data_IF_041219346620
#
_entry.id   IF_041219346620
#
_cell.length_a   1.000
_cell.length_b   1.000
_cell.length_c   1.000
_cell.angle_alpha   90.00
_cell.angle_beta   90.00
_cell.angle_gamma   90.00
#
_symmetry.space_group_name_H-M   'P 1'
#
loop_
_entity.id
_entity.type
_entity.pdbx_description
1 polymer ?
#
# COMPACT_ATOMS: atom_id res chain seq x y z
N UNK A 1 -33.16 -19.26 29.51
CA UNK A 1 -32.83 -19.09 27.74
C UNK A 1 -32.85 -17.91 27.00
N UNK A 2 -33.78 -16.66 28.30
CA UNK A 2 -33.43 -15.39 27.88
C UNK A 2 -32.24 -14.46 28.03
N UNK A 3 -31.40 -15.20 29.00
CA UNK A 3 -30.04 -14.60 28.83
C UNK A 3 -28.93 -14.94 27.89
N UNK A 4 -28.78 -15.89 27.48
CA UNK A 4 -28.07 -16.53 26.66
C UNK A 4 -28.31 -15.49 24.91
N UNK A 5 -29.86 -15.45 24.64
CA UNK A 5 -30.77 -14.95 23.43
C UNK A 5 -30.20 -13.48 23.33
N UNK A 6 -29.80 -12.73 24.75
CA UNK A 6 -29.70 -11.31 24.68
C UNK A 6 -27.55 -11.31 24.14
N UNK A 7 -27.18 -12.20 25.03
CA UNK A 7 -25.83 -12.36 24.65
C UNK A 7 -25.12 -12.53 23.24
N UNK A 8 -26.20 -13.71 22.78
CA UNK A 8 -26.20 -13.71 20.46
C UNK A 8 -26.74 -12.43 20.22
N UNK A 9 -27.53 -12.02 20.63
CA UNK A 9 -28.04 -10.32 20.39
C UNK A 9 -26.76 -9.54 20.10
N UNK A 10 -25.99 -9.37 21.12
CA UNK A 10 -24.90 -8.55 21.67
C UNK A 10 -24.04 -9.09 20.36
N UNK A 11 -23.39 -9.90 20.63
CA UNK A 11 -22.34 -10.36 19.43
C UNK A 11 -22.67 -10.22 17.85
N UNK A 12 -24.05 -9.90 17.39
CA UNK A 12 -24.08 -9.64 15.96
C UNK A 12 -24.15 -8.28 15.80
N UNK A 13 -24.11 -7.49 16.62
CA UNK A 13 -24.04 -6.10 16.70
C UNK A 13 -22.99 -5.43 16.78
N UNK A 14 -21.58 -5.87 17.28
CA UNK A 14 -20.37 -6.16 17.16
C UNK A 14 -19.98 -6.26 15.66
N UNK A 15 -20.45 -6.97 14.56
CA UNK A 15 -19.38 -7.36 13.44
C UNK A 15 -19.83 -6.69 12.57
N UNK A 16 -20.78 -5.46 12.91
CA UNK A 16 -21.12 -4.40 11.71
C UNK A 16 -20.42 -3.41 11.68
N UNK A 17 -18.82 -3.03 12.37
CA UNK A 17 -18.42 -1.52 12.44
C UNK A 17 -16.72 -2.22 11.89
N UNK A 18 -16.36 -2.93 10.92
CA UNK A 18 -15.08 -3.67 10.79
C UNK A 18 -14.51 -3.44 9.60
N UNK A 19 -15.63 -2.80 8.61
CA UNK A 19 -14.99 -2.57 7.20
C UNK A 19 -15.68 -1.85 6.48
N UNK A 20 -14.97 -0.31 6.63
CA UNK A 20 -15.44 0.92 5.67
C UNK A 20 -14.77 0.92 4.84
N UNK A 21 -13.56 0.03 4.23
CA UNK A 21 -12.66 -0.48 2.90
C UNK A 21 -14.22 -0.14 1.87
N UNK A 22 -14.01 0.50 0.73
CA UNK A 22 -14.78 0.28 -0.61
C UNK A 22 -14.26 -1.28 -1.11
N UNK A 23 -13.04 -1.26 -0.55
CA UNK A 23 -12.81 -2.93 -1.35
C UNK A 23 -13.49 -4.08 -0.68
N UNK A 24 -13.88 -5.29 -1.55
CA UNK A 24 -14.52 -6.15 -0.74
C UNK A 24 -13.50 -7.04 0.31
N UNK A 25 -14.11 -8.05 1.06
CA UNK A 25 -12.92 -8.70 1.67
C UNK A 25 -12.13 -9.64 0.94
N UNK A 26 -12.71 -10.30 0.21
CA UNK A 26 -12.34 -10.86 -0.93
C UNK A 26 -11.42 -10.19 -1.88
N UNK A 27 -11.40 -8.97 -2.09
CA UNK A 27 -9.86 -8.58 -2.75
C UNK A 27 -9.32 -8.50 -1.86
N UNK A 28 -9.00 -8.08 -0.48
CA UNK A 28 -8.28 -8.09 0.55
C UNK A 28 -7.65 -9.35 0.44
N UNK A 29 -7.98 -10.15 -0.01
CA UNK A 29 -7.17 -11.64 0.33
C UNK A 29 -6.57 -11.76 -0.52
N UNK A 30 -7.32 -11.33 -2.21
CA UNK A 30 -6.72 -11.77 -3.15
C UNK A 30 -5.79 -10.72 -3.14
N UNK A 31 -5.93 -9.96 -3.22
CA UNK A 31 -4.21 -8.87 -3.12
C UNK A 31 -3.16 -9.28 -2.23
N UNK A 32 -3.28 -9.38 -1.27
CA UNK A 32 -2.35 -10.62 0.14
C UNK A 32 -1.82 -11.58 -0.75
N UNK A 33 -2.76 -12.61 -1.33
CA UNK A 33 -2.05 -14.00 -1.89
C UNK A 33 -1.15 -13.30 -2.92
N UNK A 34 -1.51 -12.37 -4.15
CA UNK A 34 -1.33 -11.58 -4.89
C UNK A 34 0.50 -11.34 -4.63
N UNK A 35 0.28 -10.22 -3.77
CA UNK A 35 1.42 -9.92 -3.04
C UNK A 35 2.74 -10.72 -2.72
N UNK A 36 2.76 -11.55 -1.87
CA UNK A 36 2.75 -13.06 -1.80
C UNK A 36 3.63 -13.71 -2.46
N UNK A 37 3.10 -13.60 -3.99
CA UNK A 37 3.41 -14.70 -4.81
C UNK A 37 4.43 -14.03 -5.74
N UNK A 38 4.15 -12.80 -5.77
CA UNK A 38 4.79 -11.71 -6.54
C UNK A 38 6.57 -11.48 -5.62
N UNK A 39 6.39 -11.46 -4.56
CA UNK A 39 7.48 -11.29 -3.36
C UNK A 39 8.14 -13.03 -3.42
N UNK A 40 7.84 -13.81 -3.74
CA UNK A 40 8.15 -15.02 -3.54
C UNK A 40 8.98 -15.25 -4.96
N UNK A 41 8.17 -14.81 -6.01
CA UNK A 41 8.91 -15.10 -7.63
C UNK A 41 10.34 -14.14 -7.70
N UNK A 42 9.93 -13.10 -7.16
CA UNK A 42 11.39 -11.73 -7.37
C UNK A 42 12.73 -12.61 -6.13
N UNK A 43 11.89 -13.20 -5.10
CA UNK A 43 13.10 -13.67 -4.19
C UNK A 43 13.80 -15.26 -4.96
N UNK A 44 13.07 -15.56 -5.73
CA UNK A 44 13.65 -17.05 -6.28
C UNK A 44 14.47 -16.49 -7.50
N UNK A 45 14.60 -15.59 -8.07
CA UNK A 45 15.22 -14.70 -9.34
C UNK A 45 16.38 -14.12 -8.75
N UNK A 46 17.26 -15.43 -9.13
CA UNK A 46 18.83 -15.18 -8.09
C UNK A 46 19.49 -13.79 -8.86
N UNK A 47 19.06 -13.20 -9.33
CA UNK A 47 19.47 -11.78 -10.38
C UNK A 47 18.89 -10.65 -9.49
N UNK A 48 17.34 -10.85 -9.37
CA UNK A 48 17.25 -10.17 -8.58
C UNK A 48 17.30 -10.18 -7.06
N UNK A 49 17.30 -11.16 -6.08
CA UNK A 49 17.69 -11.17 -4.72
C UNK A 49 18.72 -10.94 -4.80
N UNK A 50 19.78 -11.63 -5.09
CA UNK A 50 21.22 -11.15 -4.80
C UNK A 50 22.12 -9.82 -4.57
N UNK A 51 21.28 -8.74 -5.24
CA UNK A 51 22.05 -7.62 -5.12
C UNK A 51 21.32 -6.06 -4.83
N UNK A 52 19.91 -6.23 -5.28
CA UNK A 52 18.89 -5.52 -5.65
C UNK A 52 17.63 -5.80 -4.01
N UNK A 53 17.22 -4.30 -3.73
CA UNK A 53 15.88 -3.88 -2.83
C UNK A 53 15.13 -4.03 -3.58
N UNK A 54 13.88 -4.46 -3.47
CA UNK A 54 12.36 -4.61 -4.35
C UNK A 54 11.27 -5.17 -3.27
N UNK A 55 10.76 -4.01 -2.86
CA UNK A 55 9.58 -3.84 -2.37
C UNK A 55 8.21 -4.05 -3.45
N UNK A 56 6.74 -4.82 -3.10
CA UNK A 56 5.98 -4.85 -3.35
C UNK A 56 4.99 -4.73 -3.13
N UNK A 57 3.62 -4.09 -3.14
CA UNK A 57 2.45 -3.52 -2.28
C UNK A 57 1.00 -3.65 -3.42
N UNK A 58 0.12 -4.58 -2.75
CA UNK A 58 -0.81 -4.82 -3.79
C UNK A 58 -1.86 -4.51 -3.48
N UNK A 59 -2.94 -3.70 -4.06
CA UNK A 59 -3.92 -2.67 -3.76
C UNK A 59 -4.79 -2.84 -4.99
N UNK A 60 -6.17 -3.31 -4.68
CA UNK A 60 -7.38 -3.54 -5.44
C UNK A 60 -6.36 -4.56 -6.96
N UNK A 61 -5.67 -5.25 -6.78
CA UNK A 61 -4.73 -5.87 -8.01
C UNK A 61 -3.99 -4.47 -8.61
N UNK A 62 -3.64 -3.31 -8.24
CA UNK A 62 -2.68 -2.38 -8.62
C UNK A 62 -1.63 -2.98 -8.09
N UNK A 63 -0.25 -3.10 -8.91
CA UNK A 63 0.54 -4.02 -8.31
C UNK A 63 1.67 -2.68 -8.26
N UNK A 64 2.05 -2.09 -6.95
CA UNK A 64 3.24 -1.44 -6.90
C UNK A 64 4.98 -1.31 -6.82
N UNK A 65 5.87 -1.48 -7.52
CA UNK A 65 7.11 -2.05 -7.17
C UNK A 65 8.02 -0.59 -6.88
N UNK A 66 8.48 -0.34 -5.73
CA UNK A 66 9.54 0.24 -5.03
C UNK A 66 10.83 -0.46 -4.79
N UNK A 67 11.48 0.35 -4.10
CA UNK A 67 12.94 0.23 -4.45
C UNK A 67 14.27 0.24 -4.90
N UNK A 68 15.09 -0.88 -5.03
CA UNK A 68 16.53 -0.27 -6.10
C UNK A 68 17.15 -1.76 -6.28
N UNK A 69 17.04 -1.58 -7.95
CA UNK A 69 17.86 -2.73 -8.52
C UNK A 69 19.16 -1.81 -9.35
N UNK A 70 20.15 -2.71 -9.21
CA UNK A 70 21.60 -2.41 -10.07
C UNK A 70 21.38 -1.54 -11.75
N UNK A 71 20.39 -2.29 -12.24
CA UNK A 71 20.26 -1.72 -13.63
C UNK A 71 18.89 -1.82 -13.78
N UNK A 72 18.52 -0.93 -14.86
CA UNK A 72 17.32 -0.49 -15.73
C UNK A 72 16.59 -2.00 -16.35
N UNK A 73 17.03 -2.99 -16.52
CA UNK A 73 16.82 -4.26 -17.04
C UNK A 73 16.03 -5.36 -15.85
N UNK A 74 16.80 -5.10 -14.68
CA UNK A 74 15.83 -5.89 -13.22
C UNK A 74 15.22 -5.10 -12.99
N UNK A 75 14.80 -4.12 -13.10
CA UNK A 75 14.25 -3.06 -13.02
C UNK A 75 12.48 -3.60 -13.97
N UNK A 76 12.96 -3.44 -14.96
CA UNK A 76 11.75 -4.01 -16.21
C UNK A 76 11.42 -5.71 -15.90
N UNK A 77 12.30 -6.27 -15.70
CA UNK A 77 12.61 -7.89 -15.12
C UNK A 77 11.05 -7.66 -13.70
N UNK A 78 11.36 -7.32 -13.09
CA UNK A 78 10.81 -7.25 -11.73
C UNK A 78 9.26 -6.78 -12.05
N UNK A 79 9.32 -5.77 -13.32
CA UNK A 79 7.93 -5.30 -13.95
C UNK A 79 7.60 -6.52 -14.84
N UNK A 80 8.12 -7.57 -15.45
CA UNK A 80 7.65 -8.51 -16.04
C UNK A 80 7.03 -9.61 -15.21
N UNK A 81 7.72 -10.06 -14.14
CA UNK A 81 7.38 -10.68 -13.49
C UNK A 81 6.34 -10.47 -12.59
N UNK A 82 5.96 -9.33 -11.96
CA UNK A 82 4.52 -8.61 -11.62
C UNK A 82 3.27 -8.70 -12.88
N UNK A 83 3.73 -8.42 -13.54
CA UNK A 83 2.45 -8.48 -14.74
C UNK A 83 2.05 -10.14 -15.42
N UNK A 84 3.02 -11.25 -14.85
CA UNK A 84 2.49 -12.48 -15.25
C UNK A 84 1.71 -12.78 -14.54
N UNK A 85 1.18 -12.35 -13.47
CA UNK A 85 0.22 -12.68 -12.39
C UNK A 85 -1.38 -12.63 -12.81
N UNK A 86 -2.28 -13.21 -13.07
CA UNK A 86 -3.75 -13.48 -12.66
C UNK A 86 -3.98 -12.35 -11.50
N UNK A 87 -4.96 -11.52 -11.78
CA UNK A 87 -5.34 -10.33 -11.16
C UNK A 87 -4.60 -9.01 -10.83
N UNK A 88 -3.58 -9.19 -11.61
CA UNK A 88 -2.59 -7.78 -11.70
C UNK A 88 -3.46 -7.08 -12.84
N UNK A 89 -4.23 -6.29 -12.69
CA UNK A 89 -4.92 -5.42 -13.10
C UNK A 89 -3.73 -4.10 -13.99
N UNK A 90 -2.55 -3.67 -13.33
CA UNK A 90 -1.58 -2.39 -13.74
C UNK A 90 -0.54 -2.53 -12.89
N UNK A 91 0.50 -2.08 -12.94
CA UNK A 91 2.03 -2.28 -12.46
C UNK A 91 2.14 -0.95 -12.39
N UNK A 92 2.70 -0.10 -11.07
CA UNK A 92 3.35 0.64 -11.61
C UNK A 92 4.72 0.79 -10.90
N UNK A 93 6.04 0.69 -11.91
CA UNK A 93 7.40 0.57 -11.26
C UNK A 93 7.88 1.89 -11.22
N UNK A 94 8.34 2.39 -9.48
CA UNK A 94 8.61 2.93 -8.85
C UNK A 94 10.28 2.86 -8.22
N UNK A 95 10.79 1.47 -8.90
CA UNK A 95 12.05 1.10 -9.13
C UNK A 95 13.04 2.05 -9.32
N UNK A 96 14.15 2.62 -7.97
CA UNK A 96 15.27 2.97 -8.60
C UNK A 96 16.70 2.51 -9.35
N UNK A 97 17.24 2.95 -10.16
CA UNK A 97 17.94 2.46 -10.89
C UNK A 97 19.33 2.83 -9.88
N UNK A 98 20.13 1.91 -9.60
CA UNK A 98 21.43 2.75 -8.51
C UNK A 98 21.97 1.35 -7.91
N UNK A 99 23.46 1.89 -7.64
CA UNK A 99 24.01 1.04 -6.40
C UNK A 99 23.04 0.70 -4.97
N UNK A 100 23.49 -0.39 -4.66
CA UNK A 100 22.20 -1.19 -3.34
C UNK A 100 22.69 0.19 -2.46
N UNK A 101 21.95 0.66 -1.81
CA UNK A 101 22.28 1.40 -0.56
C UNK A 101 21.89 0.39 0.38
N UNK A 102 22.66 0.38 1.58
CA UNK A 102 22.48 -0.59 2.69
C UNK A 102 21.05 -0.03 3.41
N UNK A 103 20.22 -0.22 3.55
CA UNK A 103 19.00 -0.05 4.30
C UNK A 103 19.32 0.14 5.65
N UNK A 104 19.99 1.57 5.64
CA UNK A 104 20.13 2.08 6.99
C UNK A 104 18.60 2.49 7.83
N UNK A 105 17.98 3.00 6.99
CA UNK A 105 16.78 3.98 6.88
C UNK A 105 15.24 3.17 7.02
N UNK A 106 15.12 2.19 7.11
CA UNK A 106 14.08 1.17 7.02
C UNK A 106 13.39 1.58 8.47
N UNK A 107 14.33 2.36 9.09
CA UNK A 107 13.20 2.70 10.34
C UNK A 107 12.77 3.86 10.55
N UNK A 108 13.51 5.10 9.36
CA UNK A 108 12.87 6.27 9.56
C UNK A 108 12.11 5.85 8.90
N UNK A 109 11.92 5.37 7.79
CA UNK A 109 10.63 5.27 6.60
C UNK A 109 9.35 4.58 7.26
N UNK A 110 9.66 3.88 8.32
CA UNK A 110 8.47 2.64 9.06
C UNK A 110 7.89 4.51 9.55
N UNK A 111 8.70 5.06 10.82
CA UNK A 111 8.17 6.23 11.26
C UNK A 111 7.76 7.34 10.71
N UNK A 112 7.88 7.30 9.03
CA UNK A 112 7.43 8.31 8.26
C UNK A 112 6.26 7.90 8.12
N UNK A 113 5.99 6.84 7.39
CA UNK A 113 4.54 6.44 7.02
C UNK A 113 4.16 6.11 8.31
N UNK A 114 4.24 6.38 9.84
CA UNK A 114 3.57 6.07 11.14
C UNK A 114 3.06 7.27 11.30
N UNK A 115 3.59 8.51 10.86
CA UNK A 115 3.41 9.92 10.71
C UNK A 115 2.17 10.47 10.01
N UNK A 116 2.72 9.63 8.71
CA UNK A 116 1.38 10.52 7.66
C UNK A 116 0.15 10.02 8.02
N UNK A 117 0.04 8.86 8.71
CA UNK A 117 -0.91 7.52 8.71
C UNK A 117 -1.65 7.97 9.52
N UNK A 118 -1.00 8.91 10.58
CA UNK A 118 -1.79 9.40 11.94
C UNK A 118 -2.04 10.90 11.19
N UNK A 119 -1.24 11.76 10.56
CA UNK A 119 -1.96 12.74 10.37
C UNK A 119 -3.71 12.44 8.87
N UNK A 120 -3.44 11.72 8.58
CA UNK A 120 -4.94 11.30 7.84
C UNK A 120 -6.05 11.05 8.76
N UNK A 121 -5.27 10.44 9.83
CA UNK A 121 -6.44 10.11 10.94
C UNK A 121 -7.02 11.48 11.67
N UNK A 122 -6.53 12.22 11.24
CA UNK A 122 -7.16 13.81 11.79
C UNK A 122 -8.07 14.61 10.47
N UNK A 123 -8.12 14.18 9.81
CA UNK A 123 -8.70 14.59 8.18
C UNK A 123 -10.47 14.77 8.96
N UNK A 124 -10.93 15.97 9.06
CA UNK A 124 -12.21 16.48 9.19
C UNK A 124 -12.52 17.16 7.99
N UNK A 125 -13.85 17.16 7.99
CA UNK A 125 -14.22 17.90 7.40
C UNK A 125 -14.81 16.90 5.67
N UNK A 126 -14.02 15.80 5.28
CA UNK A 126 -14.88 15.33 3.96
C UNK A 126 -15.94 14.10 5.22
N UNK A 127 -17.15 13.96 4.91
CA UNK A 127 -17.75 13.07 5.20
C UNK A 127 -17.60 11.88 4.21
N UNK A 128 -17.77 11.16 5.66
CA UNK A 128 -17.47 9.56 5.18
C UNK A 128 -16.26 8.99 5.07
N UNK A 129 -14.89 10.16 5.00
CA UNK A 129 -13.57 9.36 4.59
C UNK A 129 -13.05 8.73 6.12
N UNK A 130 -12.06 7.48 5.22
CA UNK A 130 -12.17 6.34 6.22
C UNK A 130 -10.56 6.00 6.21
N UNK A 131 -9.15 6.71 6.87
CA UNK A 131 -8.51 6.77 6.35
C UNK A 131 -7.43 4.97 6.25
N UNK A 132 -8.49 4.54 6.92
CA UNK A 132 -8.20 2.85 6.62
C UNK A 132 -7.99 2.48 5.06
N UNK A 133 -8.50 3.40 4.04
CA UNK A 133 -8.70 3.10 2.56
C UNK A 133 -7.64 3.39 1.95
N UNK A 134 -6.72 4.43 2.49
CA UNK A 134 -5.54 4.69 2.12
C UNK A 134 -4.02 3.50 2.86
N UNK A 135 -3.65 2.64 1.88
CA UNK A 135 -2.33 2.61 1.69
C UNK A 135 -0.89 3.61 1.73
N UNK A 136 -0.34 3.72 2.88
CA UNK A 136 0.83 4.77 2.81
C UNK A 136 2.22 3.51 3.26
N UNK A 137 2.75 3.95 2.12
CA UNK A 137 4.30 3.07 2.17
C UNK A 137 5.22 4.25 1.90
N UNK A 138 6.32 4.31 2.96
CA UNK A 138 7.75 5.00 2.33
C UNK A 138 8.58 3.86 2.06
N UNK A 139 9.64 4.69 1.04
CA UNK A 139 11.19 3.78 0.71
C UNK A 139 11.95 5.41 0.62
N UNK A 140 13.04 5.64 1.11
CA UNK A 140 13.72 6.33 0.93
C UNK A 140 13.27 7.60 0.98
N UNK A 141 12.06 7.95 2.43
CA UNK A 141 11.78 9.51 2.42
C UNK A 141 10.37 9.84 1.10
N UNK A 142 10.55 9.02 0.31
CA UNK A 142 9.47 9.07 -0.94
C UNK A 142 8.05 8.10 -0.14
N UNK A 143 7.18 8.81 -0.03
CA UNK A 143 5.64 8.67 0.46
C UNK A 143 5.18 8.12 -0.50
N UNK A 144 4.04 6.89 -1.26
CA UNK A 144 3.30 6.31 -1.66
C UNK A 144 2.45 6.20 -1.42
N UNK A 145 1.13 6.50 -1.91
CA UNK A 145 -0.05 6.48 -1.32
C UNK A 145 -1.24 5.81 -2.61
N UNK A 146 -1.76 4.36 -1.69
CA UNK A 146 -2.48 3.70 -2.70
C UNK A 146 -4.05 4.01 -2.31
N UNK A 147 -4.84 3.81 -2.82
CA UNK A 147 -6.07 3.61 -2.05
C UNK A 147 -7.23 4.03 -3.31
N UNK A 148 -8.54 3.07 -3.06
CA UNK A 148 -9.97 3.70 -3.49
C UNK A 148 -10.63 4.83 -3.00
N UNK A 149 -9.97 5.75 -3.58
CA UNK A 149 -10.84 7.40 -2.90
C UNK A 149 -11.44 7.94 -4.12
N UNK A 150 -11.89 9.24 -3.34
CA UNK A 150 -12.59 10.44 -4.45
C UNK A 150 -11.44 11.39 -4.96
N UNK A 151 -11.48 12.02 -6.11
CA UNK A 151 -10.74 13.13 -6.38
C UNK A 151 -10.21 14.07 -4.84
N UNK A 152 -11.80 14.80 -4.01
CA UNK A 152 -11.35 15.55 -2.76
C UNK A 152 -10.68 14.81 -2.03
N UNK A 153 -11.13 12.93 -2.25
CA UNK A 153 -10.01 12.45 -0.54
C UNK A 153 -8.44 12.53 -1.00
N UNK A 154 -8.31 12.25 -2.17
CA UNK A 154 -6.86 11.86 -2.78
C UNK A 154 -6.00 13.37 -2.87
N UNK A 155 -6.73 14.29 -2.89
CA UNK A 155 -6.26 16.03 -3.04
C UNK A 155 -6.12 16.13 -1.29
N UNK A 156 -6.42 15.95 -0.49
CA UNK A 156 -6.47 16.07 1.17
C UNK A 156 -5.60 15.33 1.92
N UNK A 157 -5.88 13.72 1.40
CA UNK A 157 -4.44 13.11 1.62
C UNK A 157 -3.38 13.39 1.03
N UNK A 158 -2.84 13.85 -0.15
CA UNK A 158 -1.66 14.00 -0.52
C UNK A 158 -1.04 15.78 0.31
N UNK A 159 -2.03 16.51 0.34
CA UNK A 159 -1.83 18.02 1.11
C UNK A 159 -1.20 17.06 2.81
N UNK A 160 -2.00 16.47 3.27
CA UNK A 160 -0.98 15.99 4.49
C UNK A 160 -0.09 15.08 4.58
N UNK A 161 0.17 14.46 3.11
CA UNK A 161 1.46 13.56 3.63
C UNK A 161 2.69 14.50 3.19
N UNK A 162 2.07 15.54 2.13
CA UNK A 162 3.40 16.27 1.50
C UNK A 162 3.91 17.78 3.18
N UNK A 163 3.07 18.02 3.98
CA UNK A 163 2.76 18.53 5.08
C UNK A 163 3.72 17.95 6.28
N UNK A 164 4.08 16.60 5.99
CA UNK A 164 4.45 15.30 7.25
C UNK A 164 5.68 15.76 7.13
N UNK A 165 6.62 16.43 8.18
CA UNK A 165 7.89 16.89 7.79
C UNK A 165 8.70 15.24 7.69
N UNK A 166 9.59 15.47 7.31
CA UNK A 166 10.57 13.96 6.71
C UNK A 166 10.30 13.69 5.28
N UNK A 167 8.60 13.66 4.75
CA UNK A 167 8.36 13.65 3.46
C UNK A 167 9.68 14.50 2.45
N UNK A 168 10.04 13.90 1.50
CA UNK A 168 10.76 14.54 0.26
C UNK A 168 9.62 14.12 -1.33
N UNK A 169 8.96 13.61 -1.15
CA UNK A 169 8.15 13.57 -2.68
C UNK A 169 7.02 12.01 -1.75
N UNK A 170 5.94 12.47 -3.13
CA UNK A 170 4.70 12.25 -2.82
C UNK A 170 4.27 11.74 -3.97
N UNK A 171 3.93 9.74 -4.11
CA UNK A 171 3.44 9.65 -5.02
C UNK A 171 2.03 8.76 -5.37
N UNK A 172 1.42 9.42 -6.13
CA UNK A 172 0.22 8.89 -6.08
C UNK A 172 -0.63 7.50 -6.92
N UNK A 173 -0.93 7.03 -6.41
CA UNK A 173 -1.16 5.43 -6.89
C UNK A 173 -2.44 5.31 -6.75
N UNK A 174 -3.44 6.39 -6.64
CA UNK A 174 -4.92 6.09 -6.50
C UNK A 174 -5.88 6.00 -7.64
N UNK A 175 -6.47 5.01 -6.93
CA UNK A 175 -8.11 4.67 -8.09
C UNK A 175 -9.42 5.42 -7.80
N UNK A 176 -9.49 6.32 -8.71
CA UNK A 176 -10.48 7.34 -8.26
C UNK A 176 -12.25 6.62 -8.52
N UNK A 177 -13.13 6.93 -7.27
CA UNK A 177 -14.41 6.60 -7.66
C UNK A 177 -15.10 7.57 -8.52
N UNK A 178 -14.99 8.37 -8.22
CA UNK A 178 -15.82 9.93 -9.39
C UNK A 178 -15.21 10.08 -10.42
#
# INVERSE_FOLDING_TARGET
MTRIAAILLAAATLAGCIFHDRRSFGSVIDDQNLELSIIDSINRDKELALKNHVEVVVYNGVVLLIGRTSTAELSARAEQVAMGYQGVRRVVNEIEVGPRIDVGDTTSDKVLSTRVKTGLADIVGIKGFDPTRVNVTTEAGVVYLMGLVSQEEAERVVEIARATPGVQRVVRVFEYTD
#
